data_IF_421568478367
#
_entry.id   IF_421568478367
#
_cell.length_a   1.000
_cell.length_b   1.000
_cell.length_c   1.000
_cell.angle_alpha   90.00
_cell.angle_beta   90.00
_cell.angle_gamma   90.00
#
_symmetry.space_group_name_H-M   'P 1'
#
loop_
_entity.id
_entity.type
_entity.pdbx_description
1 polymer ?
#
# COMPACT_ATOMS: atom_id res chain seq x y z
N UNK A 1 8.34 10.70 7.13
CA UNK A 1 7.92 11.71 6.02
C UNK A 1 6.31 12.00 6.07
N UNK A 2 6.11 13.12 5.95
CA UNK A 2 4.58 13.27 6.27
C UNK A 2 3.57 13.28 5.01
N UNK A 3 2.47 12.62 5.18
CA UNK A 3 1.34 12.30 3.44
C UNK A 3 1.09 14.49 2.93
N UNK A 4 1.08 14.66 4.11
CA UNK A 4 0.99 16.06 3.64
C UNK A 4 2.11 16.88 2.48
N UNK A 5 3.25 16.70 2.69
CA UNK A 5 4.36 17.04 2.15
C UNK A 5 4.50 16.25 0.64
N UNK A 6 4.21 14.77 0.54
CA UNK A 6 3.99 14.03 -0.20
C UNK A 6 3.01 14.31 -1.56
N UNK A 7 1.82 14.93 -0.96
CA UNK A 7 0.51 15.23 -1.39
C UNK A 7 0.96 16.61 -2.36
N UNK A 8 1.82 17.98 -1.39
CA UNK A 8 2.43 18.91 -1.71
C UNK A 8 3.37 18.67 -2.97
N UNK A 9 4.01 17.68 -2.79
CA UNK A 9 5.00 17.61 -4.33
C UNK A 9 4.45 17.06 -5.41
N UNK A 10 3.41 16.47 -4.92
CA UNK A 10 2.53 15.60 -6.51
C UNK A 10 1.81 16.24 -6.84
N UNK A 11 1.18 17.37 -5.94
CA UNK A 11 0.59 18.67 -6.45
C UNK A 11 1.30 19.52 -7.50
N UNK A 12 2.26 19.99 -7.09
CA UNK A 12 3.36 20.55 -7.99
C UNK A 12 3.89 19.80 -9.20
N UNK A 13 3.65 18.67 -9.16
CA UNK A 13 4.26 17.93 -10.28
C UNK A 13 2.56 18.00 -11.40
N UNK A 14 1.72 17.70 -10.70
CA UNK A 14 0.69 18.13 -11.52
C UNK A 14 0.31 19.20 -12.58
N UNK A 15 0.39 20.35 -11.85
CA UNK A 15 0.30 21.35 -11.62
C UNK A 15 1.79 21.98 -12.96
N UNK A 16 3.08 21.69 -12.89
CA UNK A 16 3.88 21.39 -13.77
C UNK A 16 3.46 20.72 -15.32
N UNK A 17 3.04 19.34 -14.65
CA UNK A 17 2.32 18.80 -16.44
C UNK A 17 1.43 19.59 -17.28
N UNK A 18 0.42 20.41 -16.14
CA UNK A 18 -0.30 21.53 -16.79
C UNK A 18 -0.07 22.39 -17.51
N UNK A 19 0.96 22.88 -16.89
CA UNK A 19 1.54 24.22 -17.86
C UNK A 19 2.24 23.82 -18.90
N UNK A 20 2.07 22.38 -19.10
CA UNK A 20 3.08 22.04 -20.64
C UNK A 20 1.84 21.86 -22.05
N UNK A 21 0.24 22.16 -21.68
CA UNK A 21 -0.60 22.41 -22.35
C UNK A 21 -0.96 23.88 -22.92
N UNK A 22 0.22 24.82 -22.63
CA UNK A 22 0.86 25.92 -22.79
C UNK A 22 1.58 25.91 -23.61
N UNK A 23 2.65 24.99 -24.14
CA UNK A 23 3.37 24.50 -25.08
C UNK A 23 2.74 24.12 -26.73
N UNK A 24 3.48 24.96 -27.40
CA UNK A 24 3.20 24.57 -28.85
C UNK A 24 3.00 22.94 -29.25
N UNK A 25 2.02 22.48 -29.58
CA UNK A 25 1.44 21.14 -29.95
C UNK A 25 1.63 20.76 -30.71
N UNK A 26 2.56 20.42 -31.99
CA UNK A 26 3.25 20.25 -33.06
C UNK A 26 2.31 18.98 -33.64
N UNK A 27 2.20 18.12 -33.06
CA UNK A 27 1.98 16.22 -33.61
C UNK A 27 0.89 15.73 -32.53
N UNK A 28 0.37 15.06 -33.31
CA UNK A 28 -0.47 13.62 -32.27
C UNK A 28 0.41 13.19 -31.65
N UNK A 29 1.84 12.75 -31.48
CA UNK A 29 2.55 11.88 -30.58
C UNK A 29 3.12 13.17 -29.54
N UNK A 30 3.48 14.69 -29.77
CA UNK A 30 3.42 15.42 -28.79
C UNK A 30 1.79 15.55 -27.94
N UNK A 31 0.99 16.05 -28.43
CA UNK A 31 -0.61 15.70 -27.77
C UNK A 31 -0.53 14.56 -27.03
N UNK A 32 -0.45 13.53 -27.62
CA UNK A 32 -0.47 12.18 -26.61
C UNK A 32 0.73 12.09 -25.28
N UNK A 33 1.95 12.82 -25.56
CA UNK A 33 2.85 12.58 -24.75
C UNK A 33 2.17 13.72 -23.69
N UNK A 34 1.88 14.84 -23.82
CA UNK A 34 1.58 15.85 -23.27
C UNK A 34 0.44 15.22 -22.20
N UNK A 35 -0.86 14.66 -22.64
CA UNK A 35 -2.04 14.27 -22.08
C UNK A 35 -1.75 13.07 -21.16
N UNK A 36 -0.23 11.96 -21.44
CA UNK A 36 0.12 11.23 -20.89
C UNK A 36 0.91 11.76 -19.55
N UNK A 37 1.09 12.46 -19.70
CA UNK A 37 2.15 13.43 -18.59
C UNK A 37 1.10 13.48 -17.22
N UNK A 38 0.07 14.78 -18.09
CA UNK A 38 -1.18 14.93 -16.96
C UNK A 38 -1.81 14.46 -16.20
N UNK A 39 -2.45 13.31 -16.99
CA UNK A 39 -3.02 11.73 -16.79
C UNK A 39 -2.01 11.01 -15.12
N UNK A 40 -0.82 10.58 -15.48
CA UNK A 40 -0.04 9.92 -14.50
C UNK A 40 -0.07 11.14 -13.44
N UNK A 41 0.59 11.79 -13.82
CA UNK A 41 0.56 13.21 -12.47
C UNK A 41 -0.52 13.20 -11.43
N UNK A 42 -1.50 13.26 -12.31
CA UNK A 42 -3.35 13.29 -11.94
C UNK A 42 -3.50 11.71 -10.94
N UNK A 43 -3.28 10.85 -11.43
CA UNK A 43 -3.56 9.66 -10.62
C UNK A 43 -2.81 9.35 -9.69
N UNK A 44 -1.22 10.00 -9.93
CA UNK A 44 -0.36 9.53 -8.46
C UNK A 44 -1.06 10.82 -7.51
N UNK A 45 -1.72 11.68 -7.92
CA UNK A 45 -2.09 12.64 -6.55
C UNK A 45 -3.46 11.96 -6.33
N UNK A 46 -4.08 11.57 -6.65
CA UNK A 46 -5.27 10.84 -6.45
C UNK A 46 -5.17 9.72 -5.52
N UNK A 47 -4.50 8.94 -5.80
CA UNK A 47 -3.79 7.82 -5.18
C UNK A 47 -3.57 8.23 -3.57
N UNK A 48 -2.81 9.29 -3.46
CA UNK A 48 -2.39 9.91 -2.17
C UNK A 48 -3.53 10.55 -1.72
N UNK A 49 -4.45 11.40 -2.10
CA UNK A 49 -5.35 11.87 -1.60
C UNK A 49 -6.58 11.01 -0.94
N UNK A 50 -6.15 9.79 -1.80
CA UNK A 50 -7.52 8.70 -1.57
C UNK A 50 -7.18 7.93 -0.08
N UNK A 51 -5.89 7.65 0.18
CA UNK A 51 -5.23 7.13 1.11
C UNK A 51 -5.24 6.65 2.54
N UNK A 52 -6.02 5.12 2.76
CA UNK A 52 -6.03 5.22 4.51
C UNK A 52 -5.22 5.77 5.09
N UNK A 53 -5.68 6.27 6.47
CA UNK A 53 -4.84 6.29 7.46
C UNK A 53 -4.37 5.01 8.16
N UNK A 54 -3.44 5.02 8.65
CA UNK A 54 -2.89 4.33 9.74
C UNK A 54 -4.00 3.55 10.85
N UNK A 55 -5.24 4.47 11.51
CA UNK A 55 -6.06 4.32 12.47
C UNK A 55 -7.68 3.60 12.46
N UNK A 56 -7.09 2.91 10.86
CA UNK A 56 -8.71 2.57 10.50
C UNK A 56 -8.83 1.63 10.41
N UNK A 57 -8.11 0.62 10.88
CA UNK A 57 -8.25 -1.05 10.44
C UNK A 57 -7.47 -2.32 11.56
N UNK A 58 -8.97 -1.85 13.03
CA UNK A 58 -8.80 -3.04 14.22
C UNK A 58 -9.31 -4.15 13.02
N UNK A 59 -8.76 -5.20 13.25
CA UNK A 59 -9.76 -6.64 12.77
C UNK A 59 -10.96 -6.97 13.66
N UNK A 60 -11.64 -6.86 13.23
CA UNK A 60 -13.26 -7.78 14.08
C UNK A 60 -13.18 -8.94 13.89
N UNK A 61 -13.45 -9.49 14.97
CA UNK A 61 -13.64 -10.74 15.19
C UNK A 61 -15.00 -11.11 14.60
N UNK A 62 -15.10 -12.61 13.78
CA UNK A 62 -16.14 -12.74 12.89
C UNK A 62 -16.75 -13.57 13.43
N UNK A 63 -15.63 -15.02 14.19
CA UNK A 63 -16.38 -16.20 14.76
C UNK A 63 -15.17 -16.52 15.42
N UNK A 64 -15.68 -17.16 16.61
CA UNK A 64 -15.05 -18.16 17.42
C UNK A 64 -15.51 -19.95 17.08
N UNK A 65 -14.54 -20.50 16.78
CA UNK A 65 -15.30 -22.07 17.10
C UNK A 65 -13.85 -23.18 17.39
N UNK A 66 -14.39 -23.67 18.16
CA UNK A 66 -13.04 -24.67 18.86
C UNK A 66 -12.33 -23.89 19.20
N UNK A 67 -12.14 -23.06 20.02
CA UNK A 67 -11.07 -22.16 20.29
C UNK A 67 -10.11 -21.07 19.18
N UNK A 68 -10.41 -21.21 17.80
CA UNK A 68 -9.75 -20.14 16.85
C UNK A 68 -10.84 -19.27 16.48
N UNK A 69 -10.43 -18.35 16.61
CA UNK A 69 -11.01 -16.94 16.41
C UNK A 69 -10.79 -16.45 15.07
N UNK A 70 -11.63 -16.18 14.21
CA UNK A 70 -11.18 -15.47 12.63
C UNK A 70 -11.82 -14.11 13.06
N UNK A 71 -10.30 -13.17 11.93
CA UNK A 71 -10.27 -11.54 12.09
C UNK A 71 -10.55 -11.46 10.72
N UNK A 72 -11.17 -10.66 10.24
CA UNK A 72 -11.30 -9.88 9.49
C UNK A 72 -10.99 -7.98 9.51
N UNK A 73 -10.32 -7.71 8.00
CA UNK A 73 -10.16 -6.15 7.94
C UNK A 73 -10.81 -6.70 6.27
N UNK A 74 -11.39 -5.98 5.66
CA UNK A 74 -11.96 -5.94 4.27
C UNK A 74 -11.57 -7.64 3.89
N UNK A 75 -10.49 -7.33 2.42
CA UNK A 75 -10.81 -8.56 2.05
C UNK A 75 -9.48 -9.73 3.02
N UNK A 76 -8.71 -8.91 3.78
CA UNK A 76 -7.84 -9.74 4.73
C UNK A 76 -8.50 -10.69 5.50
N UNK A 77 -8.01 -11.65 6.26
CA UNK A 77 -8.31 -12.66 6.98
C UNK A 77 -7.20 -13.28 7.84
N UNK A 78 -7.40 -13.77 9.15
CA UNK A 78 -6.60 -14.48 9.91
C UNK A 78 -7.07 -15.37 11.06
N UNK A 79 -6.21 -16.32 11.18
CA UNK A 79 -7.05 -17.51 12.02
C UNK A 79 -6.02 -17.51 13.19
N UNK A 80 -6.65 -17.12 14.62
CA UNK A 80 -5.79 -17.05 15.44
C UNK A 80 -5.94 -18.21 17.08
N UNK A 81 -5.43 -18.71 17.44
CA UNK A 81 -5.81 -19.75 18.52
C UNK A 81 -4.91 -19.39 19.53
N UNK A 82 -5.33 -19.50 21.06
CA UNK A 82 -4.64 -18.80 22.17
C UNK A 82 -3.65 -19.75 22.23
N UNK A 83 -2.97 -20.48 22.44
CA UNK A 83 -1.72 -21.75 22.42
C UNK A 83 -0.98 -21.87 21.15
N UNK A 84 -1.39 -21.80 20.21
CA UNK A 84 -0.69 -21.43 18.75
C UNK A 84 -0.42 -20.54 18.17
N UNK A 85 -1.37 -19.32 18.11
CA UNK A 85 -1.06 -17.94 17.98
C UNK A 85 -2.22 -18.44 16.39
N UNK A 86 -1.02 -17.14 15.61
CA UNK A 86 -1.48 -16.76 14.08
C UNK A 86 -1.60 -18.90 13.77
N UNK A 87 -2.31 -18.58 13.11
CA UNK A 87 -2.65 -20.52 12.48
C UNK A 87 -2.79 -20.15 11.04
N UNK A 88 -3.15 -19.17 9.99
CA UNK A 88 -3.43 -18.89 8.96
C UNK A 88 -3.57 -17.48 8.48
N UNK A 89 -3.43 -16.92 7.14
CA UNK A 89 -3.41 -15.61 6.62
C UNK A 89 -3.92 -15.89 5.14
N UNK A 90 -4.78 -14.99 5.22
CA UNK A 90 -5.65 -15.08 3.93
C UNK A 90 -5.89 -13.81 3.23
N UNK A 91 -4.75 -13.30 2.03
CA UNK A 91 -5.12 -12.04 1.79
C UNK A 91 -5.43 -12.10 0.09
N UNK A 92 -6.18 -13.21 -0.44
CA UNK A 92 -5.99 -13.29 -1.74
C UNK A 92 -4.93 -13.73 -2.64
N UNK A 93 -3.96 -13.53 -2.14
CA UNK A 93 -2.41 -13.75 -2.84
C UNK A 93 -1.49 -14.73 -1.92
N UNK A 94 -1.56 -16.03 -2.58
CA UNK A 94 -0.33 -17.00 -1.64
C UNK A 94 1.04 -16.88 -1.32
N UNK A 95 1.56 -15.91 -2.14
CA UNK A 95 2.99 -15.59 -1.80
C UNK A 95 2.84 -14.36 -0.45
N UNK A 96 1.89 -12.96 -0.54
CA UNK A 96 1.62 -12.74 0.38
C UNK A 96 1.50 -13.06 1.78
N UNK A 97 0.24 -14.61 1.56
CA UNK A 97 -0.11 -15.22 2.56
C UNK A 97 1.26 -15.81 3.21
N UNK A 98 1.94 -16.81 2.10
CA UNK A 98 3.41 -16.99 3.11
C UNK A 98 4.33 -16.04 3.72
N UNK A 99 4.60 -14.96 3.00
CA UNK A 99 5.43 -14.04 3.94
C UNK A 99 4.68 -13.56 5.02
N UNK A 100 3.60 -13.16 5.14
CA UNK A 100 3.05 -12.70 6.62
C UNK A 100 2.67 -13.71 7.38
N UNK A 101 2.77 -15.20 7.57
CA UNK A 101 2.94 -16.02 7.94
C UNK A 101 4.55 -16.38 8.29
N UNK A 102 5.25 -16.28 7.57
CA UNK A 102 6.70 -16.44 8.42
C UNK A 102 6.78 -15.40 8.90
N UNK A 103 7.02 -14.05 8.78
CA UNK A 103 6.87 -12.70 9.85
C UNK A 103 6.40 -13.09 10.93
N UNK A 104 5.18 -13.54 10.79
CA UNK A 104 4.40 -13.21 12.35
C UNK A 104 4.85 -14.36 13.06
N UNK A 105 4.68 -15.93 12.16
CA UNK A 105 5.75 -16.69 13.62
C UNK A 105 7.02 -16.73 13.87
N UNK A 106 7.71 -15.56 13.06
CA UNK A 106 8.95 -15.46 13.34
C UNK A 106 8.98 -14.46 14.92
N UNK A 107 7.93 -14.74 15.65
CA UNK A 107 7.93 -13.64 16.57
C UNK A 107 7.41 -14.85 17.83
N UNK A 108 7.36 -14.43 19.18
CA UNK A 108 6.58 -15.25 20.23
C UNK A 108 5.25 -14.89 20.12
N UNK A 109 4.43 -16.63 20.30
CA UNK A 109 3.07 -16.33 20.23
C UNK A 109 1.80 -15.27 21.01
N UNK A 110 2.76 -14.75 21.98
CA UNK A 110 2.05 -14.13 22.59
C UNK A 110 1.78 -12.53 22.16
N UNK A 111 2.77 -12.14 20.91
CA UNK A 111 2.90 -11.55 19.90
C UNK A 111 2.67 -11.57 18.80
N UNK A 112 1.76 -12.64 18.31
CA UNK A 112 1.11 -12.65 17.24
C UNK A 112 -0.10 -11.95 16.65
N UNK A 113 -0.97 -11.56 17.80
CA UNK A 113 -2.27 -10.86 17.81
C UNK A 113 -2.09 -9.48 17.06
N UNK A 114 -1.17 -9.03 17.77
CA UNK A 114 -0.56 -7.33 17.81
C UNK A 114 0.40 -7.33 16.35
N UNK A 115 1.18 -8.55 16.28
CA UNK A 115 2.06 -8.06 15.00
C UNK A 115 1.00 -8.57 13.42
N UNK A 116 0.03 -9.18 13.76
CA UNK A 116 -0.69 -9.72 12.48
C UNK A 116 -2.07 -8.57 12.83
N UNK A 117 -2.11 -7.54 13.34
CA UNK A 117 -3.12 -6.39 12.99
C UNK A 117 -2.50 -5.71 12.70
N UNK A 118 -1.21 -5.56 13.25
CA UNK A 118 -0.33 -4.44 12.66
C UNK A 118 -0.01 -4.91 10.79
N UNK A 119 0.01 -6.26 10.38
CA UNK A 119 0.07 -6.49 9.17
C UNK A 119 -0.96 -6.19 8.54
N UNK A 120 -1.94 -6.36 8.78
CA UNK A 120 -3.17 -6.34 8.11
C UNK A 120 -3.20 -4.68 7.86
N UNK A 121 -3.22 -3.74 9.03
CA UNK A 121 -3.19 -2.09 8.64
C UNK A 121 -1.99 -2.12 7.37
N UNK A 122 -1.16 -2.36 7.20
CA UNK A 122 0.06 -2.27 6.56
C UNK A 122 -0.27 -2.99 4.88
N UNK A 123 -1.10 -3.85 4.81
CA UNK A 123 -1.71 -4.95 3.72
C UNK A 123 -2.94 -4.45 3.43
N UNK A 124 -3.52 -3.76 4.00
CA UNK A 124 -4.97 -3.00 3.55
C UNK A 124 -4.78 -2.89 1.59
N UNK A 125 -6.14 -2.93 1.09
CA UNK A 125 -5.85 -3.15 -0.12
C UNK A 125 -4.85 -3.32 -1.14
N UNK A 126 -4.05 -4.45 -0.72
CA UNK A 126 -2.84 -4.75 -1.78
C UNK A 126 -3.21 -5.05 -3.28
N UNK A 127 -4.12 -5.53 -3.85
CA UNK A 127 -4.53 -6.23 -4.68
C UNK A 127 -4.48 -4.86 -5.92
N UNK A 128 -4.78 -3.69 -5.48
CA UNK A 128 -4.81 -2.24 -6.47
C UNK A 128 -3.73 -1.51 -6.02
N UNK A 129 -2.48 -1.49 -4.81
CA UNK A 129 -2.20 -0.09 -4.64
C UNK A 129 -0.54 -0.23 -6.07
N UNK A 130 -0.84 1.54 -5.96
CA UNK A 130 0.22 2.03 -6.57
C UNK A 130 1.48 2.05 -5.92
N UNK A 131 3.01 2.06 -6.41
CA UNK A 131 3.96 2.80 -5.40
C UNK A 131 3.85 3.92 -5.12
N UNK A 132 3.37 4.70 -4.53
CA UNK A 132 3.59 6.58 -4.05
C UNK A 132 4.43 7.21 -4.55
N UNK A 133 5.90 6.73 -5.15
CA UNK A 133 6.96 7.10 -5.49
C UNK A 133 6.58 7.16 -6.95
N UNK A 134 6.61 6.18 -7.23
CA UNK A 134 6.53 6.52 -8.91
C UNK A 134 4.95 6.34 -9.83
N UNK A 135 3.76 5.72 -9.01
CA UNK A 135 2.83 5.98 -9.56
C UNK A 135 2.34 4.71 -10.64
N UNK A 136 3.17 3.66 -10.77
CA UNK A 136 3.12 2.48 -11.49
C UNK A 136 2.04 1.87 -10.37
N UNK A 137 1.98 0.46 -10.93
CA UNK A 137 0.97 -0.48 -10.34
C UNK A 137 2.15 -1.11 -9.74
N UNK A 138 2.31 -1.17 -8.32
CA UNK A 138 2.93 -2.16 -7.22
C UNK A 138 3.16 -3.48 -7.72
N UNK A 139 2.54 -4.20 -7.71
CA UNK A 139 2.27 -5.82 -8.91
C UNK A 139 3.09 -5.51 -10.11
N UNK A 140 3.84 -6.17 -10.37
CA UNK A 140 3.66 -6.82 -11.67
C UNK A 140 3.42 -7.86 -12.00
N UNK A 141 2.19 -8.54 -12.41
CA UNK A 141 1.50 -9.55 -13.35
C UNK A 141 2.85 -10.84 -13.32
N UNK A 142 3.07 -11.45 -12.11
CA UNK A 142 4.03 -12.47 -12.69
C UNK A 142 5.37 -12.58 -11.76
N UNK A 143 5.53 -11.17 -10.91
CA UNK A 143 6.66 -11.05 -10.22
C UNK A 143 6.67 -11.55 -8.64
N UNK A 144 6.92 -12.31 -8.15
CA UNK A 144 6.40 -12.95 -6.92
C UNK A 144 7.13 -11.85 -5.17
N UNK A 145 7.40 -10.64 -5.71
CA UNK A 145 8.25 -10.27 -4.47
C UNK A 145 7.35 -8.99 -4.01
N UNK A 146 6.81 -8.65 -2.61
CA UNK A 146 5.93 -7.54 -2.32
C UNK A 146 6.31 -6.75 -2.18
N UNK A 147 6.04 -5.04 -2.79
CA UNK A 147 6.38 -4.30 -2.77
C UNK A 147 6.74 -4.03 -1.39
N UNK A 148 7.72 -3.50 -1.07
CA UNK A 148 8.35 -2.51 0.22
C UNK A 148 6.84 -1.94 0.83
N UNK A 149 6.42 -1.95 2.12
CA UNK A 149 5.77 -1.72 2.57
C UNK A 149 6.30 -0.87 4.31
N UNK A 150 5.82 1.00 4.37
CA UNK A 150 6.53 1.14 5.56
C UNK A 150 5.70 1.63 6.57
N UNK A 151 5.40 1.49 7.45
CA UNK A 151 4.37 2.62 8.68
C UNK A 151 5.09 3.57 8.52
N UNK A 152 4.23 4.93 8.43
CA UNK A 152 4.76 6.27 8.43
C UNK A 152 3.94 6.73 9.96
N UNK A 153 4.00 7.97 9.72
CA UNK A 153 3.32 8.67 11.34
C UNK A 153 1.41 8.70 10.86
N UNK A 154 1.66 8.57 9.52
CA UNK A 154 -0.18 9.10 9.77
C UNK A 154 -0.43 7.90 8.68
N UNK A 155 0.05 6.95 7.65
CA UNK A 155 0.00 5.86 6.89
C UNK A 155 0.47 5.27 6.08
N UNK A 156 0.55 4.01 5.49
CA UNK A 156 1.56 3.14 5.16
C UNK A 156 2.05 3.44 3.57
N UNK A 157 3.36 3.79 3.56
CA UNK A 157 3.91 4.15 2.16
C UNK A 157 4.15 2.66 1.68
N UNK A 158 4.07 2.39 0.26
CA UNK A 158 3.95 1.46 -0.66
C UNK A 158 4.89 1.99 -1.48
N UNK A 159 6.01 1.20 -1.95
CA UNK A 159 7.09 1.59 -2.75
C UNK A 159 8.04 0.64 -3.33
N UNK A 160 8.31 0.60 -4.43
CA UNK A 160 8.78 -0.05 -5.17
C UNK A 160 10.48 -0.39 -4.55
N UNK A 161 11.46 -1.95 -4.63
CA UNK A 161 12.72 -1.51 -3.93
C UNK A 161 13.60 -0.25 -4.65
N UNK A 162 13.40 -0.03 -6.10
CA UNK A 162 14.09 0.69 -6.58
C UNK A 162 14.03 2.10 -6.31
N UNK A 163 12.86 1.98 -6.20
CA UNK A 163 11.97 3.18 -6.14
C UNK A 163 12.58 4.29 -4.99
N UNK A 164 13.81 5.32 -4.96
CA UNK A 164 14.35 5.85 -3.42
C UNK A 164 13.02 6.71 -3.36
N UNK A 165 12.74 6.78 -2.36
CA UNK A 165 11.91 7.71 -1.21
C UNK A 165 13.07 8.44 -1.04
N UNK A 166 12.85 9.76 -1.53
CA UNK A 166 13.66 10.98 -1.49
C UNK A 166 13.13 11.40 0.01
N UNK A 167 13.91 11.72 1.19
CA UNK A 167 13.91 12.34 2.18
C UNK A 167 13.51 13.56 1.94
N UNK A 168 12.40 13.99 2.28
CA UNK A 168 11.71 15.27 2.22
C UNK A 168 12.02 15.76 3.65
N UNK A 169 13.03 15.56 4.18
CA UNK A 169 13.17 16.31 5.10
C UNK A 169 13.74 17.79 4.52
N UNK A 170 13.02 18.82 4.92
CA UNK A 170 13.42 20.18 5.07
C UNK A 170 11.96 20.98 4.78
#
# INVERSE_FOLDING_TARGET
>A
MRLKALIKKRTNDLLVALRSLRGKICSEDVLRQVLGNIHKSYIRLEVLLNKPGLSHQEPVEVDSTNGVVRYKTGNLEFLYHEEHGVISVSTGDTGINNYLLCLIRGKPVDTHLETASAMLGMYAGNERALCDVCGNYATVPGLLTPICRSPEEDFVLVHHAQCKVESLEK
#
